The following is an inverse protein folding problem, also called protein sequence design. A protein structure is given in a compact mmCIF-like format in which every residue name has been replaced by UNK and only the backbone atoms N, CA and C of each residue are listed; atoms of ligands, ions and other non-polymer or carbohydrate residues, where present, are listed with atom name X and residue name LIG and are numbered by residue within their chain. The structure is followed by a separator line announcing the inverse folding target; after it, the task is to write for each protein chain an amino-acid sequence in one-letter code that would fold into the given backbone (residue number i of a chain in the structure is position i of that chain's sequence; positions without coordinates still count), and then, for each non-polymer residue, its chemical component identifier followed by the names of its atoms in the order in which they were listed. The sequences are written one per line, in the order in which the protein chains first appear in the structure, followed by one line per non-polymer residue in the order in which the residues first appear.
data_IF_679218914027
#
_entry.id   IF_679218914027
#
_cell.length_a   1.000
_cell.length_b   1.000
_cell.length_c   1.000
_cell.angle_alpha   90.00
_cell.angle_beta   90.00
_cell.angle_gamma   90.00
#
_symmetry.space_group_name_H-M   'P 1'
#
loop_
_entity.id
_entity.type
_entity.pdbx_description
1 polymer ?
#
# COMPACT_ATOMS: atom_id res chain seq x y z
N UNK A 1 -66.99 15.59 44.42
CA UNK A 1 -65.84 16.31 43.69
C UNK A 1 -64.29 15.18 43.66
N UNK A 2 -64.31 15.09 42.63
CA UNK A 2 -63.49 13.96 41.98
C UNK A 2 -62.33 13.23 43.24
N UNK A 3 -62.53 11.58 42.44
CA UNK A 3 -61.73 11.12 42.98
C UNK A 3 -60.26 11.09 42.83
N UNK A 4 -59.20 11.15 44.52
CA UNK A 4 -57.96 11.30 44.53
C UNK A 4 -57.46 9.78 44.11
N UNK A 5 -58.28 8.83 43.44
CA UNK A 5 -57.69 7.00 43.35
C UNK A 5 -57.44 7.20 41.99
N UNK A 6 -56.83 8.62 41.04
CA UNK A 6 -57.11 8.16 39.46
C UNK A 6 -55.20 8.79 39.08
N UNK A 7 -54.85 9.29 40.38
CA UNK A 7 -53.53 10.04 40.02
C UNK A 7 -52.36 9.15 40.12
N UNK A 8 -52.31 7.98 41.36
CA UNK A 8 -51.16 7.25 41.14
C UNK A 8 -51.05 6.02 39.59
N UNK A 9 -52.16 5.85 38.94
CA UNK A 9 -51.93 4.88 38.02
C UNK A 9 -51.06 5.78 36.89
N UNK A 10 -51.54 6.85 36.65
CA UNK A 10 -50.91 7.94 35.32
C UNK A 10 -49.28 8.11 36.11
N UNK A 11 -49.15 8.02 37.34
CA UNK A 11 -47.61 8.32 37.74
C UNK A 11 -46.86 6.97 37.71
N UNK A 12 -47.66 5.68 38.00
CA UNK A 12 -46.79 4.81 37.54
C UNK A 12 -46.79 4.49 35.79
N UNK A 13 -47.99 4.76 35.44
CA UNK A 13 -47.23 4.27 33.88
C UNK A 13 -46.63 5.67 33.17
N UNK A 14 -46.52 6.64 33.95
CA UNK A 14 -44.90 7.46 33.53
C UNK A 14 -43.54 6.63 33.98
N UNK A 15 -43.89 5.90 35.05
CA UNK A 15 -42.91 5.60 35.72
C UNK A 15 -42.47 4.40 34.94
N UNK A 16 -43.08 4.07 34.13
CA UNK A 16 -43.04 2.80 33.46
C UNK A 16 -42.81 2.79 32.25
N UNK A 17 -42.86 3.64 31.87
CA UNK A 17 -43.05 4.39 30.22
C UNK A 17 -41.16 5.01 30.01
N UNK A 18 -40.90 5.74 31.39
CA UNK A 18 -39.41 6.08 31.18
C UNK A 18 -38.51 4.94 31.40
N UNK A 19 -38.56 3.87 32.43
CA UNK A 19 -38.35 2.76 33.07
C UNK A 19 -37.65 1.67 31.46
N UNK A 20 -39.00 1.51 31.09
CA UNK A 20 -38.82 0.88 29.45
C UNK A 20 -38.01 1.94 28.35
N UNK A 21 -38.04 3.14 28.35
CA UNK A 21 -37.09 4.05 27.66
C UNK A 21 -35.62 3.85 28.09
N UNK A 22 -35.58 3.71 28.98
CA UNK A 22 -34.08 3.60 29.71
C UNK A 22 -33.91 2.39 29.55
N UNK A 23 -34.28 1.15 29.73
CA UNK A 23 -34.07 -0.08 29.20
C UNK A 23 -33.91 -0.04 27.63
N UNK A 24 -34.78 0.41 27.15
CA UNK A 24 -34.20 0.12 25.13
C UNK A 24 -32.91 0.65 25.21
N UNK A 25 -32.69 2.33 25.84
CA UNK A 25 -31.56 2.56 25.35
C UNK A 25 -30.22 2.27 26.10
N UNK A 26 -30.62 1.44 26.85
CA UNK A 26 -29.02 0.47 28.20
C UNK A 26 -28.90 -0.86 27.07
N UNK A 27 -29.77 -1.14 26.44
CA UNK A 27 -29.58 -2.72 25.72
C UNK A 27 -29.12 -1.99 24.10
N UNK A 28 -29.47 -1.01 23.38
CA UNK A 28 -29.19 -0.26 22.64
C UNK A 28 -27.22 0.16 22.58
N UNK A 29 -26.70 0.72 23.88
CA UNK A 29 -25.71 0.76 24.65
C UNK A 29 -24.41 -0.61 24.30
N UNK A 30 -25.74 -1.50 25.18
CA UNK A 30 -24.61 -3.00 24.68
C UNK A 30 -24.63 -3.33 23.50
N UNK A 31 -25.78 -3.39 23.13
CA UNK A 31 -25.43 -4.02 21.69
C UNK A 31 -23.96 -3.54 20.42
N UNK A 32 -24.42 -1.72 20.68
CA UNK A 32 -23.14 -0.86 19.83
C UNK A 32 -21.68 -1.32 20.65
N UNK A 33 -21.59 -1.77 21.84
CA UNK A 33 -20.56 -2.34 22.67
C UNK A 33 -20.29 -3.90 22.11
N UNK A 34 -21.27 -4.22 21.93
CA UNK A 34 -20.58 -5.36 21.43
C UNK A 34 -20.07 -5.48 20.38
N UNK A 35 -21.02 -4.87 19.19
CA UNK A 35 -20.39 -4.16 17.85
C UNK A 35 -18.78 -4.19 17.87
N UNK A 36 -18.85 -3.13 18.67
CA UNK A 36 -17.21 -2.45 18.76
C UNK A 36 -16.03 -3.27 19.06
N UNK A 37 -16.58 -4.62 20.26
CA UNK A 37 -15.33 -5.78 20.28
C UNK A 37 -15.42 -6.46 19.02
N UNK A 38 -16.47 -6.58 18.93
CA UNK A 38 -16.18 -7.54 17.32
C UNK A 38 -15.30 -6.89 16.24
N UNK A 39 -15.50 -5.46 15.84
CA UNK A 39 -14.85 -4.66 15.28
C UNK A 39 -13.42 -4.62 15.61
N UNK A 40 -13.20 -4.32 16.70
CA UNK A 40 -12.46 -4.42 17.39
C UNK A 40 -11.43 -5.75 17.11
N UNK A 41 -12.08 -7.19 17.60
CA UNK A 41 -10.77 -8.01 17.13
C UNK A 41 -10.73 -8.35 15.49
N UNK A 42 -11.80 -8.29 14.84
CA UNK A 42 -11.44 -8.51 13.45
C UNK A 42 -10.67 -7.72 13.12
N UNK A 43 -10.68 -6.19 12.95
CA UNK A 43 -9.99 -4.98 13.24
C UNK A 43 -8.47 -5.47 13.03
N UNK A 44 -8.02 -5.82 14.22
CA UNK A 44 -6.99 -6.24 14.82
C UNK A 44 -6.09 -7.30 13.88
N UNK A 45 -6.87 -8.58 13.66
CA UNK A 45 -6.34 -9.76 13.18
C UNK A 45 -5.95 -9.60 11.99
N UNK A 46 -7.18 -8.46 11.09
CA UNK A 46 -6.70 -8.10 10.05
C UNK A 46 -5.40 -7.08 9.75
N UNK A 47 -4.94 -6.48 10.49
CA UNK A 47 -3.81 -5.20 10.72
C UNK A 47 -2.79 -6.10 11.05
N UNK A 48 -2.68 -7.28 11.61
CA UNK A 48 -1.65 -8.16 11.68
C UNK A 48 -1.50 -9.04 11.12
N UNK A 49 -2.28 -9.07 10.28
CA UNK A 49 -2.31 -10.15 9.00
C UNK A 49 -1.05 -9.21 7.68
N UNK A 50 -1.61 -8.32 7.80
CA UNK A 50 -1.68 -6.72 6.66
C UNK A 50 -0.52 -6.62 6.86
N UNK A 51 0.25 -6.07 8.13
CA UNK A 51 1.66 -6.29 8.72
C UNK A 51 2.77 -7.32 8.20
N UNK A 52 2.56 -8.43 8.60
CA UNK A 52 2.94 -9.72 8.36
C UNK A 52 3.27 -9.44 6.67
N UNK A 53 2.16 -9.85 5.99
CA UNK A 53 2.10 -9.33 4.33
C UNK A 53 2.69 -8.72 3.89
N UNK A 54 3.20 -7.40 3.99
CA UNK A 54 3.82 -6.02 3.66
C UNK A 54 4.74 -6.47 4.26
N UNK A 55 5.48 -6.91 5.09
CA UNK A 55 6.98 -6.92 5.37
C UNK A 55 7.49 -7.82 4.86
N UNK A 56 7.06 -8.86 4.45
CA UNK A 56 7.31 -9.39 3.28
C UNK A 56 7.79 -9.26 2.03
N UNK A 57 6.22 -8.60 1.04
CA UNK A 57 6.46 -7.71 0.35
C UNK A 57 7.72 -6.82 0.64
N UNK A 58 7.78 -5.70 1.27
CA UNK A 58 9.10 -4.75 1.06
C UNK A 58 10.53 -6.10 1.29
N UNK A 59 10.63 -6.94 1.73
CA UNK A 59 12.23 -8.16 1.72
C UNK A 59 11.96 -8.28 0.28
N UNK A 60 10.94 -8.85 -0.23
CA UNK A 60 11.05 -9.07 -1.78
C UNK A 60 11.80 -8.22 -2.55
N UNK A 61 11.07 -6.93 -2.57
CA UNK A 61 11.18 -5.71 -3.19
C UNK A 61 12.66 -5.09 -3.11
N UNK A 62 12.99 -5.36 -1.28
CA UNK A 62 14.87 -4.83 -1.45
C UNK A 62 15.65 -6.17 -2.38
N UNK A 63 15.04 -6.93 -2.30
CA UNK A 63 15.80 -8.05 -2.82
C UNK A 63 15.93 -8.23 -4.40
N UNK A 64 14.33 -7.64 -5.27
CA UNK A 64 14.61 -7.05 -6.56
C UNK A 64 16.01 -5.95 -6.92
N UNK A 65 15.48 -4.80 -6.18
CA UNK A 65 16.78 -3.76 -5.81
C UNK A 65 18.19 -3.96 -6.37
N UNK A 66 18.11 -5.30 -5.08
CA UNK A 66 19.35 -5.68 -4.99
C UNK A 66 20.05 -6.29 -6.90
N UNK A 67 19.17 -6.91 -7.33
CA UNK A 67 18.92 -7.60 -8.61
C UNK A 67 19.24 -6.48 -9.70
N UNK A 68 18.64 -5.09 -9.52
CA UNK A 68 18.88 -4.15 -10.67
C UNK A 68 20.13 -3.95 -9.70
N UNK A 69 20.70 -3.66 -8.74
CA UNK A 69 22.19 -2.77 -8.57
C UNK A 69 22.59 -2.02 -9.53
N UNK A 70 21.78 -0.35 -9.06
CA UNK A 70 22.26 0.36 -9.41
C UNK A 70 21.63 1.52 -8.48
N UNK A 71 22.70 2.46 -8.18
CA UNK A 71 22.45 3.57 -6.75
C UNK A 71 21.35 4.25 -7.37
N UNK A 72 21.49 4.72 -8.30
CA UNK A 72 20.00 5.62 -8.55
C UNK A 72 18.28 4.98 -8.73
N UNK A 73 18.24 3.49 -8.85
CA UNK A 73 17.34 2.82 -8.14
C UNK A 73 17.06 2.86 -6.84
N UNK A 74 18.33 2.58 -6.35
CA UNK A 74 18.09 2.51 -4.85
C UNK A 74 17.67 3.96 -4.15
N UNK A 75 18.32 5.10 -4.32
CA UNK A 75 18.09 6.33 -4.38
C UNK A 75 15.97 7.07 -4.63
N UNK A 76 16.05 6.70 -5.78
CA UNK A 76 14.03 6.26 -6.14
C UNK A 76 13.33 5.40 -5.22
N UNK A 77 13.71 4.48 -4.81
CA UNK A 77 12.78 3.97 -4.11
C UNK A 77 13.24 3.05 -2.22
N UNK A 78 14.56 3.58 -1.71
CA UNK A 78 14.37 3.23 -0.19
C UNK A 78 13.64 3.91 0.39
N UNK A 79 13.50 5.63 0.49
CA UNK A 79 12.94 6.18 0.85
C UNK A 79 11.29 6.15 1.44
N UNK A 80 10.50 5.35 0.20
CA UNK A 80 9.66 4.62 -0.04
C UNK A 80 9.18 3.91 0.70
N UNK A 81 10.30 2.57 0.72
CA UNK A 81 10.23 1.21 1.20
C UNK A 81 10.61 1.40 3.18
N UNK A 82 11.78 2.45 3.58
CA UNK A 82 11.23 2.98 4.93
C UNK A 82 10.36 3.43 5.43
N UNK A 83 9.62 4.19 4.68
CA UNK A 83 8.31 4.70 4.83
C UNK A 83 7.40 3.81 4.80
N UNK A 84 7.44 2.36 4.34
CA UNK A 84 6.33 1.68 4.34
C UNK A 84 6.79 0.74 5.63
N UNK A 85 8.33 0.96 6.07
CA UNK A 85 8.48 0.16 7.41
C UNK A 85 8.26 1.14 8.39
N UNK A 86 7.99 2.60 8.71
CA UNK A 86 7.83 3.38 9.73
C UNK A 86 6.30 3.10 9.53
N UNK A 87 5.54 3.10 8.73
CA UNK A 87 3.73 2.13 8.65
C UNK A 87 3.82 1.57 9.48
N UNK A 88 4.49 0.17 9.04
CA UNK A 88 4.37 -1.20 9.96
C UNK A 88 4.61 -1.19 11.45
N UNK A 89 5.53 -0.14 11.63
CA UNK A 89 5.98 0.16 12.94
C UNK A 89 5.13 0.53 13.86
N UNK A 90 4.44 1.87 12.91
CA UNK A 90 3.01 2.70 13.44
C UNK A 90 2.13 1.78 13.96
N UNK A 91 1.81 0.79 12.91
CA UNK A 91 0.49 0.18 13.62
C UNK A 91 0.95 -0.90 14.39
N UNK A 92 1.72 -1.39 14.15
CA UNK A 92 1.91 -2.33 15.45
C UNK A 92 2.29 -1.88 16.80
N UNK A 93 2.79 -0.84 16.71
CA UNK A 93 2.56 0.27 18.33
C UNK A 93 1.01 0.38 18.56
N UNK A 94 0.45 0.94 17.60
CA UNK A 94 -1.58 0.92 17.97
C UNK A 94 -1.44 -0.05 18.39
N UNK A 95 -1.74 -0.83 17.95
CA UNK A 95 -1.93 -2.36 18.31
C UNK A 95 -2.04 -2.95 19.73
N UNK A 96 -0.68 -2.53 20.03
CA UNK A 96 -0.17 -2.73 21.66
C UNK A 96 -0.79 -2.08 23.16
N UNK A 97 -1.10 -0.96 21.97
CA UNK A 97 -1.58 0.59 22.71
C UNK A 97 -2.96 0.04 23.54
N UNK A 98 -3.71 -0.14 24.98
CA UNK A 98 -4.43 -0.31 25.23
C UNK A 98 -4.98 1.38 25.84
N UNK A 99 -6.50 1.70 25.50
CA UNK A 99 -7.55 0.58 24.39
C UNK A 99 -6.91 1.44 22.67
N UNK A 100 -7.18 0.32 22.12
CA UNK A 100 -6.71 0.13 20.77
C UNK A 100 -7.54 1.44 20.01
N UNK A 101 -7.13 2.42 19.22
CA UNK A 101 -7.96 3.26 18.36
C UNK A 101 -7.81 2.46 16.86
N UNK A 102 -9.27 1.67 16.63
CA UNK A 102 -8.86 1.30 15.69
C UNK A 102 -9.18 1.77 14.23
N UNK A 103 -9.71 2.95 14.04
CA UNK A 103 -9.94 4.07 13.32
C UNK A 103 -8.37 4.05 12.59
N UNK A 104 -7.27 4.82 13.45
CA UNK A 104 -6.16 5.06 13.53
C UNK A 104 -5.61 3.78 12.93
N UNK A 105 -6.21 2.81 13.09
CA UNK A 105 -5.28 1.60 12.58
C UNK A 105 -5.69 1.43 11.32
N UNK A 106 -6.69 1.61 10.83
CA UNK A 106 -7.38 1.30 10.11
C UNK A 106 -7.17 2.20 8.73
N UNK A 107 -6.59 3.84 9.04
CA UNK A 107 -6.03 4.59 8.43
C UNK A 107 -4.44 4.26 8.05
N UNK A 108 -3.78 3.74 9.15
CA UNK A 108 -2.47 3.89 8.83
C UNK A 108 -2.46 1.99 7.66
N UNK A 109 -3.14 1.45 8.15
CA UNK A 109 -3.32 0.16 7.11
C UNK A 109 -3.75 0.61 5.34
N UNK A 110 -4.36 1.21 5.27
CA UNK A 110 -5.01 1.95 4.33
C UNK A 110 -3.77 3.06 3.46
N UNK A 111 -3.53 3.71 4.22
CA UNK A 111 -1.75 4.46 3.57
C UNK A 111 -0.60 3.15 3.17
N UNK A 112 -0.40 2.43 3.91
CA UNK A 112 0.54 1.41 3.64
C UNK A 112 0.33 0.21 2.77
N UNK A 113 -1.64 0.42 2.45
CA UNK A 113 -1.39 -0.30 1.94
C UNK A 113 -1.57 0.10 0.38
N UNK A 114 -1.76 1.39 0.29
CA UNK A 114 -1.76 2.27 -1.10
C UNK A 114 -0.31 2.58 -1.68
N UNK A 115 0.83 2.76 -0.50
CA UNK A 115 1.95 3.08 -0.88
C UNK A 115 2.67 1.68 -0.93
N UNK A 116 2.36 0.64 -0.78
CA UNK A 116 3.07 -0.84 -0.90
C UNK A 116 2.95 -1.60 -2.14
N UNK A 117 1.58 -0.94 -2.44
CA UNK A 117 1.02 -1.40 -3.56
C UNK A 117 2.15 -0.90 -4.87
N UNK A 118 1.99 0.55 -4.80
CA UNK A 118 2.51 1.82 -5.57
C UNK A 118 3.97 1.40 -6.21
N UNK A 119 4.86 0.95 -4.69
CA UNK A 119 6.35 1.12 -4.63
C UNK A 119 6.58 -0.92 -5.09
N UNK A 120 5.69 -1.84 -5.00
CA UNK A 120 6.26 -3.04 -5.21
C UNK A 120 5.93 -3.22 -6.98
N UNK A 121 4.48 -2.55 -7.67
CA UNK A 121 4.37 -2.40 -8.93
C UNK A 121 5.38 -1.71 -9.78
N UNK A 122 6.04 -0.45 -9.07
CA UNK A 122 6.82 0.38 -9.84
C UNK A 122 8.06 -0.94 -9.74
N UNK A 123 9.00 -1.03 -9.30
CA UNK A 123 10.27 -2.07 -8.69
C UNK A 123 9.96 -3.11 -9.52
N UNK A 124 8.66 -3.77 -9.81
CA UNK A 124 8.68 -4.95 -10.76
C UNK A 124 8.72 -4.84 -12.04
N UNK A 125 8.12 -3.82 -12.41
CA UNK A 125 8.11 -3.32 -13.42
C UNK A 125 9.16 -2.51 -14.32
N UNK A 126 10.22 -1.55 -13.58
CA UNK A 126 10.92 -1.39 -13.37
C UNK A 126 12.39 -2.51 -13.96
N UNK A 127 12.31 -3.33 -13.17
CA UNK A 127 12.79 -4.53 -13.51
C UNK A 127 12.69 -5.70 -14.30
N UNK A 128 11.52 -5.83 -14.89
CA UNK A 128 10.69 -6.04 -16.30
C UNK A 128 11.85 -5.42 -16.54
N UNK A 129 11.29 -4.14 -17.35
CA UNK A 129 11.76 -3.09 -18.44
C UNK A 129 13.46 -3.16 -18.51
N UNK A 130 14.15 -3.26 -17.11
CA UNK A 130 15.49 -3.41 -17.24
C UNK A 130 16.17 -4.29 -17.75
N UNK A 131 15.59 -6.15 -17.17
CA UNK A 131 15.57 -7.53 -18.31
C UNK A 131 15.70 -6.92 -19.82
N UNK A 132 14.69 -6.50 -20.43
CA UNK A 132 13.83 -6.14 -21.90
C UNK A 132 15.38 -5.23 -22.37
N UNK A 133 15.34 -3.98 -22.05
CA UNK A 133 16.89 -2.98 -22.12
C UNK A 133 17.82 -3.52 -22.13
N UNK A 134 18.14 -4.87 -21.31
CA UNK A 134 19.69 -5.32 -21.44
C UNK A 134 19.66 -6.11 -22.80
N UNK A 135 18.61 -6.61 -22.59
CA UNK A 135 18.54 -8.04 -23.96
C UNK A 135 18.68 -7.15 -25.28
N UNK A 136 17.91 -5.73 -25.67
CA UNK A 136 17.88 -5.33 -26.50
C UNK A 136 19.21 -4.10 -26.69
N UNK A 137 20.06 -4.05 -25.41
CA UNK A 137 21.50 -3.05 -26.05
C UNK A 137 22.40 -4.58 -26.36
N UNK A 138 22.56 -5.54 -25.35
CA UNK A 138 22.90 -6.61 -25.86
C UNK A 138 23.06 -6.91 -27.63
N UNK A 139 21.53 -7.42 -27.88
CA UNK A 139 21.53 -7.37 -29.52
C UNK A 139 21.70 -6.39 -30.33
N UNK A 140 22.02 -4.56 -29.92
CA UNK A 140 21.90 -3.81 -30.84
C UNK A 140 23.55 -3.90 -30.89
N UNK A 141 24.32 -4.14 -30.02
CA UNK A 141 25.87 -3.94 -29.57
C UNK A 141 26.74 -5.16 -30.40
N UNK A 142 25.68 -6.04 -31.18
CA UNK A 142 26.36 -6.99 -31.70
C UNK A 142 27.02 -6.13 -33.11
N UNK A 143 26.15 -5.50 -33.86
CA UNK A 143 25.85 -4.51 -35.01
C UNK A 143 26.55 -3.31 -34.73
N UNK A 144 26.92 -2.92 -33.56
CA UNK A 144 27.74 -1.79 -33.33
C UNK A 144 28.94 -1.36 -34.08
N UNK A 145 29.49 -2.00 -34.52
CA UNK A 145 30.92 -1.99 -35.71
C UNK A 145 30.64 -1.25 -37.07
N UNK A 146 29.24 -1.67 -36.80
CA UNK A 146 28.95 -1.82 -39.01
C UNK A 146 28.31 -0.55 -39.08
N UNK A 147 27.55 0.03 -38.02
CA UNK A 147 26.56 1.08 -37.93
C UNK A 147 26.69 2.36 -37.22
N UNK A 148 27.49 3.36 -37.69
CA UNK A 148 27.92 4.33 -37.24
C UNK A 148 26.69 5.21 -36.05
N UNK A 149 25.39 5.05 -36.71
CA UNK A 149 24.08 5.42 -35.61
C UNK A 149 24.02 4.32 -34.88
N UNK A 150 23.76 3.37 -34.75
CA UNK A 150 24.31 2.34 -33.53
C UNK A 150 24.57 2.70 -32.49
N UNK A 151 26.19 2.70 -32.78
CA UNK A 151 27.08 3.37 -32.03
C UNK A 151 26.81 4.63 -30.71
N UNK A 152 25.96 5.79 -31.29
CA UNK A 152 25.40 6.53 -30.62
C UNK A 152 24.10 7.29 -29.88
N UNK A 153 23.21 6.10 -30.46
CA UNK A 153 22.07 4.96 -30.03
C UNK A 153 22.63 4.70 -28.72
N UNK A 154 23.07 3.48 -28.59
CA UNK A 154 23.97 2.66 -28.05
C UNK A 154 24.48 3.49 -26.50
N UNK A 155 25.00 4.83 -27.08
CA UNK A 155 25.95 5.43 -25.91
C UNK A 155 24.44 6.21 -24.65
N UNK A 156 23.94 6.86 -25.70
CA UNK A 156 22.92 7.40 -25.05
C UNK A 156 21.96 6.48 -24.33
N UNK A 157 21.50 5.14 -25.14
CA UNK A 157 20.28 4.32 -24.22
C UNK A 157 20.95 3.60 -23.10
N UNK A 158 22.55 3.37 -22.72
CA UNK A 158 23.44 3.13 -22.11
C UNK A 158 23.34 3.95 -20.76
N UNK A 159 23.74 5.35 -21.29
CA UNK A 159 23.34 6.81 -20.59
C UNK A 159 22.14 6.73 -19.10
N UNK A 160 20.60 6.53 -20.03
CA UNK A 160 19.61 5.87 -19.30
C UNK A 160 19.50 5.14 -18.39
N UNK A 161 20.31 3.71 -19.42
CA UNK A 161 19.88 2.81 -18.36
C UNK A 161 20.69 3.06 -17.15
N UNK A 162 22.12 3.34 -17.23
CA UNK A 162 22.63 3.65 -15.87
C UNK A 162 21.85 4.63 -14.60
N UNK A 163 21.24 5.40 -15.33
CA UNK A 163 20.01 6.81 -14.69
C UNK A 163 18.94 6.00 -13.99
N UNK A 164 18.79 4.22 -14.27
CA UNK A 164 17.39 3.84 -14.19
C UNK A 164 16.41 4.01 -15.23
N UNK A 165 16.35 5.15 -16.22
CA UNK A 165 15.53 5.08 -17.02
C UNK A 165 15.18 3.92 -18.29
N UNK A 166 15.10 3.01 -17.39
CA UNK A 166 14.93 1.38 -18.73
C UNK A 166 14.06 2.03 -19.63
N UNK A 167 12.58 2.19 -19.54
CA UNK A 167 12.20 2.54 -20.43
C UNK A 167 12.67 3.25 -21.77
N UNK A 168 13.34 4.62 -21.35
CA UNK A 168 13.91 5.52 -22.21
C UNK A 168 14.88 4.42 -22.81
N UNK A 169 15.25 4.23 -22.52
CA UNK A 169 16.46 3.03 -23.15
C UNK A 169 16.07 2.38 -23.68
N UNK A 170 15.68 1.16 -23.20
CA UNK A 170 14.57 0.72 -24.57
C UNK A 170 14.01 1.18 -25.68
N UNK A 171 13.02 2.34 -25.67
CA UNK A 171 12.47 2.88 -26.70
C UNK A 171 13.47 3.59 -27.68
N UNK A 172 14.41 4.08 -27.28
CA UNK A 172 16.04 4.61 -27.96
C UNK A 172 16.50 3.63 -29.14
N UNK A 173 16.64 2.58 -28.59
CA UNK A 173 17.44 1.23 -29.25
C UNK A 173 16.21 0.90 -29.89
N UNK A 174 15.37 0.12 -29.71
CA UNK A 174 14.35 -0.01 -30.44
C UNK A 174 13.92 0.91 -32.06
N UNK A 175 13.71 1.96 -31.48
CA UNK A 175 13.73 3.26 -32.58
C UNK A 175 14.81 3.26 -33.50
N UNK A 176 16.11 3.17 -32.98
CA UNK A 176 17.02 2.88 -33.60
C UNK A 176 17.21 1.64 -34.77
N UNK A 177 17.06 0.54 -33.92
CA UNK A 177 16.79 -1.37 -34.59
C UNK A 177 15.92 -1.02 -35.60
N UNK A 178 14.83 -0.24 -35.51
CA UNK A 178 13.88 -0.42 -36.81
C UNK A 178 13.98 0.66 -37.44
N UNK A 179 14.50 1.44 -37.68
CA UNK A 179 15.54 2.16 -38.88
C UNK A 179 16.24 1.33 -39.50
N UNK A 180 17.21 0.83 -38.99
CA UNK A 180 18.26 0.07 -39.32
C UNK A 180 17.97 -1.31 -40.48
N UNK A 181 16.59 -1.90 -39.52
CA UNK A 181 15.64 -2.86 -40.46
C UNK A 181 15.39 -2.74 -41.20
N UNK A 182 14.89 -1.71 -42.02
CA UNK A 182 14.14 -0.54 -43.00
C UNK A 182 12.48 -0.93 -42.83
N UNK A 183 11.84 -0.96 -41.35
CA UNK A 183 10.48 -1.00 -40.71
C UNK A 183 10.48 0.61 -40.19
#
# INVERSE_FOLDING_TARGET
MHSSTRQPYSLLVEKMNLLKEESNSTNQAIDDFDRYLMSLKNDSESAFRSVSAYYSKMKDDEYILRLIALDSSYSKYSPKIERCYSLLDAIYDRLQSLPIDVRKVNELENELSSLGEEVSDSIKKDYEQMLLTNASILYANRDRRHLGEVDVALKQAESYYFSSEFKKAYDEINATLKRVAGE
#
